data_IF_321092609478
#
_entry.id   IF_321092609478
#
_cell.length_a   1.000
_cell.length_b   1.000
_cell.length_c   1.000
_cell.angle_alpha   90.00
_cell.angle_beta   90.00
_cell.angle_gamma   90.00
#
_symmetry.space_group_name_H-M   'P 1'
#
loop_
_entity.id
_entity.type
_entity.pdbx_description
1 polymer ?
#
# COMPACT_ATOMS: atom_id res chain seq x y z
N UNK A 1 34.38 -1.03 -21.83
CA UNK A 1 32.98 -0.09 -21.91
C UNK A 1 32.45 -1.31 -22.83
N UNK A 2 30.86 -1.48 -22.35
CA UNK A 2 30.14 -0.18 -20.90
C UNK A 2 29.22 -1.20 -20.60
N UNK A 3 29.14 -2.04 -19.67
CA UNK A 3 28.29 -2.54 -18.59
C UNK A 3 27.34 -1.90 -18.76
N UNK A 4 26.00 -2.00 -19.29
CA UNK A 4 24.26 -1.67 -19.18
C UNK A 4 23.89 -2.43 -18.24
N UNK A 5 23.33 -1.78 -17.07
CA UNK A 5 22.67 -1.98 -15.97
C UNK A 5 21.18 -2.38 -16.45
N UNK A 6 20.64 -3.38 -17.00
CA UNK A 6 19.35 -3.42 -17.10
C UNK A 6 18.85 -3.10 -15.37
N UNK A 7 17.66 -2.67 -15.61
CA UNK A 7 17.83 -1.53 -14.40
C UNK A 7 16.91 -2.84 -13.54
N UNK A 8 17.50 -2.62 -12.65
CA UNK A 8 16.70 -3.45 -11.08
C UNK A 8 15.37 -3.05 -11.26
N UNK A 9 14.35 -3.21 -11.85
CA UNK A 9 12.85 -3.10 -11.44
C UNK A 9 13.07 -3.68 -10.27
N UNK A 10 12.75 -3.06 -9.16
CA UNK A 10 12.75 -3.72 -7.73
C UNK A 10 11.66 -4.73 -7.47
N UNK A 11 12.10 -6.32 -7.27
CA UNK A 11 11.53 -7.36 -7.94
C UNK A 11 11.01 -7.02 -5.91
N UNK A 12 9.60 -7.05 -6.26
CA UNK A 12 8.62 -6.94 -4.73
C UNK A 12 9.24 -8.44 -4.05
N UNK A 13 9.15 -8.03 -2.75
CA UNK A 13 9.44 -8.92 -1.60
C UNK A 13 8.52 -10.14 -1.20
N UNK A 14 8.52 -11.38 -1.49
CA UNK A 14 7.12 -11.71 -1.25
C UNK A 14 6.10 -11.17 0.12
N UNK A 15 4.98 -11.05 -0.69
CA UNK A 15 4.38 -10.76 1.11
C UNK A 15 3.13 -11.73 1.13
N UNK A 16 3.01 -12.91 1.60
CA UNK A 16 2.35 -13.84 1.70
C UNK A 16 2.03 -13.56 3.28
N UNK A 17 2.84 -13.04 4.19
CA UNK A 17 2.15 -13.31 5.54
C UNK A 17 2.42 -11.99 6.02
N UNK A 18 1.98 -11.62 7.39
CA UNK A 18 2.14 -10.56 8.38
C UNK A 18 3.27 -9.93 8.24
N UNK A 19 4.34 -10.81 8.55
CA UNK A 19 5.40 -10.08 9.14
C UNK A 19 6.13 -10.05 8.05
N UNK A 20 5.81 -10.50 6.61
CA UNK A 20 6.46 -10.10 5.48
C UNK A 20 5.79 -8.66 4.61
N UNK A 21 4.59 -8.43 4.79
CA UNK A 21 3.76 -7.00 4.89
C UNK A 21 5.19 -6.14 5.75
N UNK A 22 4.94 -6.24 7.19
CA UNK A 22 5.33 -5.22 8.00
C UNK A 22 6.76 -4.96 7.38
N UNK A 23 7.55 -5.96 6.93
CA UNK A 23 9.09 -6.19 6.62
C UNK A 23 9.34 -5.04 5.49
N UNK A 24 8.46 -5.18 4.76
CA UNK A 24 8.52 -4.24 2.90
C UNK A 24 7.80 -2.96 3.56
N UNK A 25 7.03 -3.04 4.19
CA UNK A 25 6.68 -1.45 4.81
C UNK A 25 7.90 -0.55 5.45
N UNK A 26 8.38 -1.22 6.52
CA UNK A 26 9.67 -1.17 6.84
C UNK A 26 10.90 -0.59 6.23
N UNK A 27 11.30 -1.51 4.89
CA UNK A 27 12.01 -1.17 4.40
C UNK A 27 11.77 -0.02 3.09
N UNK A 28 10.24 0.40 3.69
CA UNK A 28 10.11 1.79 2.48
C UNK A 28 9.65 1.37 1.33
N UNK A 29 8.94 0.19 0.98
CA UNK A 29 7.99 -0.40 -0.33
C UNK A 29 6.53 0.46 0.04
N UNK A 30 6.26 0.73 0.72
CA UNK A 30 4.51 1.56 1.42
C UNK A 30 4.99 2.92 0.83
N UNK A 31 3.20 3.61 1.24
CA UNK A 31 3.59 5.13 1.14
C UNK A 31 4.10 5.99 2.12
N UNK A 32 4.74 7.19 2.61
CA UNK A 32 4.83 7.62 3.69
C UNK A 32 4.03 7.12 5.17
N UNK A 33 4.43 6.80 6.14
CA UNK A 33 3.34 7.17 7.34
C UNK A 33 2.70 5.11 7.10
N UNK A 34 2.85 4.92 6.30
CA UNK A 34 2.25 3.07 5.80
C UNK A 34 2.93 2.14 7.11
N UNK A 35 3.97 2.64 7.09
CA UNK A 35 4.65 1.22 8.55
C UNK A 35 3.98 1.76 10.01
N UNK A 36 4.29 2.48 10.53
CA UNK A 36 3.27 3.11 11.85
C UNK A 36 1.92 3.28 11.40
N UNK A 37 1.09 3.23 10.76
CA UNK A 37 -0.52 2.98 10.58
C UNK A 37 -0.53 1.17 10.13
N UNK A 38 0.28 0.89 9.54
CA UNK A 38 0.08 -0.56 9.92
C UNK A 38 -0.15 -1.66 11.19
N UNK A 39 0.84 -1.01 11.59
CA UNK A 39 0.91 -1.49 13.27
C UNK A 39 -0.07 -1.04 14.20
N UNK A 40 -0.07 0.22 13.91
CA UNK A 40 -1.51 0.72 14.83
C UNK A 40 -2.95 -0.13 14.54
N UNK A 41 -3.49 0.18 13.31
CA UNK A 41 -4.13 -1.03 12.86
C UNK A 41 -3.85 -2.41 13.17
N UNK A 42 -2.92 -2.84 12.74
CA UNK A 42 -2.81 -4.41 12.93
C UNK A 42 -3.39 -4.55 14.99
N UNK A 43 -2.81 -3.85 15.49
CA UNK A 43 -2.83 -4.31 16.93
C UNK A 43 -4.13 -3.83 17.64
N UNK A 44 -4.82 -2.60 16.76
CA UNK A 44 -6.64 -2.56 17.41
C UNK A 44 -6.94 -4.01 16.56
N UNK A 45 -7.18 -4.11 15.56
CA UNK A 45 -7.74 -5.74 14.50
C UNK A 45 -7.44 -6.55 15.96
N UNK A 46 -6.07 -7.29 15.74
CA UNK A 46 -5.48 -8.26 17.10
C UNK A 46 -6.38 -7.60 18.42
N UNK A 47 -6.68 -6.94 18.92
CA UNK A 47 -7.23 -6.81 20.03
C UNK A 47 -8.56 -6.79 20.28
N UNK A 48 -9.09 -6.44 19.00
CA UNK A 48 -10.92 -6.81 19.21
C UNK A 48 -11.54 -7.96 18.16
N UNK A 49 -10.61 -8.59 17.34
CA UNK A 49 -10.80 -9.75 16.87
C UNK A 49 -11.49 -10.94 17.66
N UNK A 50 -12.46 -11.15 17.17
CA UNK A 50 -13.03 -12.80 17.65
C UNK A 50 -12.05 -13.87 17.54
N UNK A 51 -11.63 -15.01 18.15
CA UNK A 51 -10.54 -15.58 17.70
C UNK A 51 -10.80 -16.39 16.68
N UNK A 52 -12.65 -16.76 16.70
CA UNK A 52 -12.96 -17.38 15.53
C UNK A 52 -12.76 -16.62 14.24
N UNK A 53 -13.00 -15.35 14.26
CA UNK A 53 -13.08 -14.48 13.03
C UNK A 53 -12.06 -13.27 12.75
N UNK A 54 -11.09 -13.93 12.14
CA UNK A 54 -9.69 -12.73 11.89
C UNK A 54 -10.02 -11.89 10.84
N UNK A 55 -10.70 -12.07 10.05
CA UNK A 55 -11.69 -10.92 8.61
C UNK A 55 -10.66 -10.10 8.84
N UNK A 56 -10.97 -9.07 9.68
CA UNK A 56 -10.33 -7.98 9.97
C UNK A 56 -8.90 -7.90 9.49
N UNK A 57 -7.91 -8.51 10.43
CA UNK A 57 -6.84 -9.11 9.88
C UNK A 57 -6.33 -9.28 8.80
N UNK A 58 -7.07 -10.38 8.07
CA UNK A 58 -6.67 -10.31 6.63
C UNK A 58 -6.98 -9.26 5.92
N UNK A 59 -8.17 -8.74 5.68
CA UNK A 59 -8.59 -7.63 5.04
C UNK A 59 -7.37 -6.55 5.24
N UNK A 60 -6.92 -6.44 6.40
CA UNK A 60 -5.58 -4.97 6.65
C UNK A 60 -4.42 -5.39 6.22
N UNK A 61 -3.95 -6.97 5.99
CA UNK A 61 -2.80 -7.11 5.22
C UNK A 61 -3.19 -7.47 3.67
N UNK A 62 -4.16 -7.41 3.30
CA UNK A 62 -4.49 -7.36 1.86
C UNK A 62 -4.44 -5.66 1.27
N UNK A 63 -4.79 -4.73 2.15
CA UNK A 63 -4.98 -3.70 2.12
C UNK A 63 -3.61 -3.07 1.62
N UNK A 64 -2.84 -3.37 2.74
CA UNK A 64 -1.52 -2.77 2.95
C UNK A 64 -0.78 -3.41 1.56
N UNK A 65 -0.84 -4.65 1.54
CA UNK A 65 -0.18 -5.45 0.40
C UNK A 65 -0.37 -4.64 -1.27
N UNK A 66 -2.09 -4.24 -1.21
CA UNK A 66 -2.25 -3.44 -2.18
C UNK A 66 -1.86 -2.26 -2.56
N UNK A 67 -1.26 -1.36 -1.16
CA UNK A 67 -0.93 -0.23 -1.04
C UNK A 67 0.85 -0.25 -1.44
N UNK A 68 1.33 -1.01 -1.31
CA UNK A 68 2.46 -1.76 -1.43
C UNK A 68 2.56 -1.55 -3.24
N UNK A 69 1.80 -2.26 -3.61
CA UNK A 69 1.68 -2.67 -5.14
C UNK A 69 1.78 -1.50 -5.77
N UNK A 70 0.74 -1.16 -5.00
CA UNK A 70 0.49 0.29 -6.25
C UNK A 70 1.54 1.37 -6.07
N UNK A 71 1.91 1.24 -5.36
CA UNK A 71 3.62 2.26 -5.22
C UNK A 71 4.23 2.57 -5.68
N UNK A 72 4.48 0.62 -6.46
CA UNK A 72 5.68 0.28 -7.57
C UNK A 72 4.57 0.83 -9.03
N UNK A 73 3.70 1.23 -9.37
CA UNK A 73 3.29 1.96 -10.33
C UNK A 73 3.63 3.05 -10.99
N UNK A 74 4.62 3.51 -11.39
CA UNK A 74 5.05 4.96 -11.84
C UNK A 74 4.02 5.55 -12.52
N UNK A 75 3.25 5.10 -12.43
CA UNK A 75 2.02 6.31 -13.09
C UNK A 75 0.86 6.46 -12.25
N UNK A 76 1.63 5.67 -10.70
CA UNK A 76 -0.39 5.85 -9.45
C UNK A 76 -0.34 7.74 -9.44
N UNK A 77 0.69 8.06 -9.21
CA UNK A 77 0.75 9.46 -8.72
C UNK A 77 0.56 10.53 -9.96
N UNK A 78 -0.01 10.12 -10.85
CA UNK A 78 -0.49 10.81 -12.09
C UNK A 78 -1.87 10.51 -11.97
N UNK A 79 -2.08 9.22 -11.88
CA UNK A 79 -3.39 8.83 -11.92
C UNK A 79 -4.32 9.25 -11.22
N UNK A 80 -4.05 8.98 -9.63
CA UNK A 80 -4.50 9.77 -8.77
C UNK A 80 -5.00 11.73 -8.78
N UNK A 81 -4.24 12.07 -9.51
CA UNK A 81 -3.67 13.52 -9.48
C UNK A 81 -4.85 13.82 -10.65
N UNK A 82 -4.42 13.22 -11.79
CA UNK A 82 -6.05 13.30 -12.09
C UNK A 82 -7.41 12.73 -11.92
N UNK A 83 -7.96 11.94 -11.30
CA UNK A 83 -8.93 11.53 -11.36
C UNK A 83 -9.48 12.34 -9.55
N UNK A 84 -8.23 13.11 -8.55
CA UNK A 84 -8.84 14.45 -8.38
C UNK A 84 -9.50 15.49 -8.97
N UNK A 85 -8.24 15.64 -10.03
CA UNK A 85 -9.18 17.04 -10.77
C UNK A 85 -10.13 16.76 -10.97
N UNK A 86 -10.77 15.27 -11.65
CA UNK A 86 -11.50 15.34 -12.63
C UNK A 86 -13.23 15.44 -11.58
N UNK A 87 -12.68 15.28 -10.20
CA UNK A 87 -13.80 14.97 -8.80
C UNK A 87 -14.20 16.11 -8.80
N UNK A 88 -13.22 17.01 -8.61
CA UNK A 88 -12.91 18.54 -8.33
C UNK A 88 -14.30 19.82 -9.94
N UNK A 89 -13.69 18.94 -10.70
CA UNK A 89 -14.13 19.60 -11.99
C UNK A 89 -15.50 19.15 -11.45
N UNK A 90 -15.94 18.26 -11.71
CA UNK A 90 -17.45 17.79 -11.09
C UNK A 90 -18.12 18.36 -10.60
N UNK A 91 -17.79 18.87 -9.15
CA UNK A 91 -18.36 19.11 -8.18
C UNK A 91 -18.60 21.11 -8.75
N UNK A 92 -17.50 21.32 -8.98
CA UNK A 92 -17.60 22.76 -9.67
C UNK A 92 -18.81 23.46 -10.78
N UNK A 93 -18.74 22.47 -11.74
CA UNK A 93 -19.68 22.26 -12.70
C UNK A 93 -21.33 22.55 -12.10
N UNK A 94 -21.50 21.82 -10.75
CA UNK A 94 -22.98 21.80 -9.92
C UNK A 94 -23.50 22.93 -9.17
N UNK A 95 -22.32 23.71 -9.42
CA UNK A 95 -22.83 25.25 -8.83
C UNK A 95 -23.26 26.58 -9.57
#
# INVERSE_FOLDING_TARGET
>A
MTTDPAGSGSQLPPMRTIGQVRAALTMGYGFPGDADDFEAELAREINHADPADLSGVVRLVEEFRGRIIARQDPGFDAAVSAAVGDIEAARGAGR
#
